data_IF_973678027133
#
_entry.id   IF_973678027133
#
_cell.length_a   1.000
_cell.length_b   1.000
_cell.length_c   1.000
_cell.angle_alpha   90.00
_cell.angle_beta   90.00
_cell.angle_gamma   90.00
#
_symmetry.space_group_name_H-M   'P 1'
#
loop_
_entity.id
_entity.type
_entity.pdbx_description
1 polymer ?
#
# COMPACT_ATOMS: atom_id res chain seq x y z
N UNK A 1 25.26 0.42 3.20
CA UNK A 1 24.04 0.12 3.67
C UNK A 1 23.40 -1.22 2.67
N UNK A 2 23.04 -2.32 3.22
CA UNK A 2 22.27 -2.86 2.13
C UNK A 2 20.75 -3.17 2.28
N UNK A 3 19.72 -2.70 0.97
CA UNK A 3 18.40 -2.64 0.87
C UNK A 3 18.22 -4.29 0.55
N UNK A 4 17.06 -5.10 0.73
CA UNK A 4 16.74 -5.97 0.69
C UNK A 4 14.98 -5.87 0.24
N UNK A 5 14.33 -6.06 -0.89
CA UNK A 5 12.96 -5.78 -1.34
C UNK A 5 12.52 -7.31 -1.11
N UNK A 6 11.30 -7.94 -0.61
CA UNK A 6 10.80 -9.14 -0.69
C UNK A 6 9.50 -8.83 -1.47
N UNK A 7 9.76 -9.90 -2.63
CA UNK A 7 8.36 -9.35 -3.54
C UNK A 7 9.19 -8.87 -4.54
N UNK A 8 10.72 -8.76 -5.36
CA UNK A 8 11.33 -7.93 -6.16
C UNK A 8 10.50 -8.16 -7.25
N UNK A 9 10.35 -9.36 -7.42
CA UNK A 9 9.76 -9.60 -9.05
C UNK A 9 8.33 -9.45 -9.27
N UNK A 10 7.94 -8.23 -8.32
CA UNK A 10 6.51 -7.74 -8.63
C UNK A 10 6.77 -7.07 -10.16
N UNK A 11 5.30 -6.45 -10.41
CA UNK A 11 5.09 -5.69 -11.74
C UNK A 11 5.57 -4.51 -11.27
N UNK A 12 5.56 -3.88 -9.97
CA UNK A 12 5.95 -2.94 -9.61
C UNK A 12 7.60 -2.37 -9.44
N UNK A 13 8.30 -3.44 -9.99
CA UNK A 13 9.95 -3.40 -9.24
C UNK A 13 10.49 -2.61 -9.92
N UNK A 14 9.86 -2.19 -11.85
CA UNK A 14 11.13 -1.35 -12.38
C UNK A 14 10.99 0.36 -11.46
N UNK A 15 9.89 0.71 -11.39
CA UNK A 15 9.37 2.08 -10.30
C UNK A 15 10.26 1.92 -9.12
N UNK A 16 10.51 0.59 -8.49
CA UNK A 16 11.06 0.82 -7.28
C UNK A 16 12.24 0.59 -7.53
N UNK A 17 12.95 0.42 -8.38
CA UNK A 17 14.31 0.34 -8.58
C UNK A 17 15.02 1.66 -8.94
N UNK A 18 14.05 2.42 -9.81
CA UNK A 18 14.40 3.20 -10.26
C UNK A 18 14.58 4.25 -8.82
N UNK A 19 13.46 4.60 -8.18
CA UNK A 19 13.25 5.56 -6.70
C UNK A 19 14.38 5.05 -5.92
N UNK A 20 15.02 3.78 -5.66
CA UNK A 20 16.01 3.59 -4.87
C UNK A 20 17.63 4.00 -5.72
N UNK A 21 17.23 4.13 -7.18
CA UNK A 21 18.94 4.16 -7.87
C UNK A 21 18.76 6.18 -7.33
N UNK A 22 18.07 6.17 -7.61
CA UNK A 22 18.06 7.96 -7.49
C UNK A 22 18.28 8.65 -6.37
N UNK A 23 17.88 7.82 -5.52
CA UNK A 23 18.12 8.27 -3.91
C UNK A 23 19.05 7.37 -3.10
N UNK A 24 19.90 6.40 -3.71
CA UNK A 24 21.03 5.92 -2.97
C UNK A 24 21.55 5.83 -2.44
N UNK A 25 22.38 8.39 -3.31
CA UNK A 25 23.35 8.43 -2.17
C UNK A 25 23.04 9.06 -0.77
N UNK A 26 21.64 9.67 -0.46
CA UNK A 26 20.83 10.23 0.35
C UNK A 26 20.82 9.10 1.65
N UNK A 27 21.19 7.97 1.13
CA UNK A 27 20.86 6.73 2.30
C UNK A 27 22.25 5.61 2.31
N UNK A 28 23.22 5.91 2.02
CA UNK A 28 24.65 5.35 1.44
C UNK A 28 24.17 4.15 1.17
N UNK A 29 23.37 3.52 0.21
CA UNK A 29 23.00 2.46 -0.46
C UNK A 29 24.32 1.68 -0.92
N UNK A 30 24.98 0.54 -0.98
CA UNK A 30 25.89 0.31 -1.38
C UNK A 30 25.65 -1.35 -2.47
N UNK A 31 24.31 -1.53 -1.47
CA UNK A 31 23.70 -2.72 -2.07
C UNK A 31 22.66 -3.37 -2.33
N UNK A 32 21.76 -3.83 -3.06
CA UNK A 32 20.61 -3.76 -3.32
C UNK A 32 20.36 -5.26 -3.62
N UNK A 33 19.06 -5.55 -3.01
CA UNK A 33 18.72 -7.20 -3.73
C UNK A 33 17.18 -7.32 -4.14
N UNK A 34 16.85 -7.71 -4.91
CA UNK A 34 15.17 -8.21 -4.92
C UNK A 34 15.25 -9.57 -5.06
N UNK A 35 14.42 -9.66 -3.63
CA UNK A 35 13.85 -11.42 -3.50
C UNK A 35 12.58 -11.80 -4.31
N UNK A 36 12.39 -12.82 -4.51
CA UNK A 36 11.38 -13.54 -5.18
C UNK A 36 11.17 -14.79 -4.93
N UNK A 37 10.21 -15.38 -4.73
CA UNK A 37 10.10 -17.12 -5.10
C UNK A 37 9.79 -17.56 -5.88
N UNK A 38 9.84 -16.65 -7.34
CA UNK A 38 9.47 -17.18 -8.67
C UNK A 38 10.61 -16.76 -9.25
N UNK A 39 11.26 -17.59 -9.41
CA UNK A 39 12.64 -17.25 -10.33
C UNK A 39 12.18 -16.63 -12.18
N UNK A 40 10.85 -17.05 -12.47
CA UNK A 40 10.07 -16.44 -13.82
C UNK A 40 10.18 -15.37 -13.77
N UNK A 41 9.48 -14.88 -12.37
CA UNK A 41 9.17 -13.54 -12.51
C UNK A 41 10.53 -12.46 -11.89
N UNK A 42 11.30 -12.92 -11.52
CA UNK A 42 12.88 -12.44 -11.85
C UNK A 42 13.39 -12.09 -12.80
N UNK A 43 13.30 -13.40 -13.71
CA UNK A 43 14.08 -13.00 -15.39
C UNK A 43 13.37 -12.49 -16.02
N UNK A 44 12.05 -11.80 -15.41
CA UNK A 44 11.40 -10.59 -16.35
C UNK A 44 11.73 -9.31 -15.30
N UNK A 45 10.74 -9.39 -14.52
CA UNK A 45 10.38 -8.30 -13.90
C UNK A 45 11.98 -7.52 -13.34
N UNK A 46 12.52 -8.74 -12.66
CA UNK A 46 13.55 -8.34 -11.75
C UNK A 46 14.76 -7.84 -12.94
N UNK A 47 15.18 -8.42 -14.18
CA UNK A 47 15.97 -8.26 -15.11
C UNK A 47 15.59 -6.37 -15.83
N UNK A 48 14.43 -6.05 -15.43
CA UNK A 48 13.71 -4.66 -16.42
C UNK A 48 14.18 -3.93 -15.29
N UNK A 49 13.81 -4.12 -13.99
CA UNK A 49 14.31 -3.46 -12.56
C UNK A 49 15.57 -3.37 -12.48
N UNK A 50 16.72 -4.45 -12.67
CA UNK A 50 18.35 -4.77 -12.93
C UNK A 50 19.00 -3.34 -13.61
N UNK A 51 17.69 -3.37 -14.91
CA UNK A 51 18.92 -2.81 -16.26
C UNK A 51 18.33 -1.14 -15.57
N UNK A 52 17.01 -0.42 -15.08
CA UNK A 52 16.56 0.69 -14.69
C UNK A 52 17.50 1.11 -13.37
N UNK A 53 18.15 0.20 -12.47
CA UNK A 53 19.01 0.55 -11.79
C UNK A 53 20.40 0.78 -11.88
N UNK A 54 20.85 -0.12 -12.98
CA UNK A 54 22.25 0.25 -13.26
C UNK A 54 22.49 1.23 -14.29
N UNK A 55 21.62 1.38 -15.03
CA UNK A 55 21.95 2.56 -15.72
C UNK A 55 22.15 3.96 -14.89
N UNK A 56 20.81 4.31 -14.12
CA UNK A 56 21.12 5.42 -13.46
C UNK A 56 22.19 4.97 -11.95
N UNK A 57 22.68 4.06 -11.80
CA UNK A 57 23.28 3.64 -10.53
C UNK A 57 24.82 2.37 -11.18
N UNK A 58 25.42 2.79 -11.72
CA UNK A 58 26.15 1.77 -12.35
C UNK A 58 27.53 1.20 -10.92
N UNK A 59 27.78 1.95 -9.96
CA UNK A 59 28.43 2.16 -9.03
C UNK A 59 27.94 0.90 -8.07
N UNK A 60 26.53 0.89 -7.68
CA UNK A 60 25.90 -0.04 -6.46
C UNK A 60 25.85 -1.34 -7.26
N UNK A 61 25.82 -1.83 -6.51
CA UNK A 61 25.45 -3.25 -6.85
C UNK A 61 24.12 -3.95 -6.80
N UNK A 62 23.84 -4.38 -8.10
CA UNK A 62 22.19 -5.13 -7.88
C UNK A 62 22.43 -6.45 -8.33
N UNK A 63 21.36 -7.16 -7.32
CA UNK A 63 21.11 -8.66 -7.27
C UNK A 63 19.91 -9.08 -7.25
N UNK A 64 19.60 -10.32 -8.03
CA UNK A 64 18.08 -11.09 -8.19
C UNK A 64 18.29 -12.29 -7.50
N UNK A 65 17.30 -12.84 -6.00
CA UNK A 65 18.02 -13.85 -5.64
C UNK A 65 16.11 -14.87 -5.21
N UNK A 66 16.06 -16.11 -5.44
CA UNK A 66 15.41 -16.87 -4.72
C UNK A 66 15.32 -17.62 -3.68
N UNK A 67 17.08 -16.74 -2.99
CA UNK A 67 17.10 -17.80 -1.54
C UNK A 67 17.14 -16.99 -0.55
N UNK A 68 15.96 -16.31 -0.05
CA UNK A 68 16.07 -15.66 1.43
C UNK A 68 17.03 -15.20 2.06
N UNK A 69 17.56 -16.36 2.90
CA UNK A 69 18.55 -16.15 3.48
C UNK A 69 20.03 -15.32 3.34
N UNK A 70 19.89 -15.91 1.83
CA UNK A 70 21.36 -15.22 1.16
C UNK A 70 20.75 -13.30 0.75
N UNK A 71 19.48 -13.09 0.54
CA UNK A 71 18.92 -11.87 0.26
C UNK A 71 19.14 -10.93 1.64
N UNK A 72 18.55 -11.93 2.60
CA UNK A 72 18.49 -10.80 4.25
C UNK A 72 19.99 -10.92 5.08
N UNK A 73 20.97 -11.66 4.73
CA UNK A 73 22.34 -11.47 5.42
C UNK A 73 22.30 -10.16 5.27
N UNK A 74 23.12 -9.80 6.49
CA UNK A 74 23.45 -8.66 6.91
C UNK A 74 22.37 -7.57 6.36
N UNK A 75 21.45 -7.64 5.76
CA UNK A 75 21.05 -6.40 5.39
C UNK A 75 20.02 -5.42 6.46
N UNK A 76 20.87 -4.19 5.80
CA UNK A 76 19.91 -3.14 7.20
C UNK A 76 18.74 -2.33 6.55
N UNK A 77 18.08 -2.82 5.24
CA UNK A 77 16.86 -2.28 4.99
C UNK A 77 16.04 -3.04 4.52
N UNK A 78 14.97 -3.43 5.14
CA UNK A 78 14.02 -4.70 3.65
C UNK A 78 12.50 -3.67 3.42
N UNK A 79 12.37 -3.85 2.15
CA UNK A 79 10.69 -3.63 2.24
C UNK A 79 10.31 -4.67 1.34
N UNK A 80 8.85 -5.12 1.96
CA UNK A 80 7.81 -5.93 1.42
C UNK A 80 6.92 -5.51 0.61
N UNK A 81 7.11 -6.27 -0.42
CA UNK A 81 5.81 -5.94 -1.38
C UNK A 81 5.21 -7.27 -2.06
N UNK A 82 4.79 -8.04 -0.76
CA UNK A 82 4.14 -9.42 -1.42
C UNK A 82 2.93 -9.76 -1.90
N UNK A 83 2.63 -10.77 -2.79
CA UNK A 83 1.36 -10.76 -2.86
C UNK A 83 0.92 -12.03 -3.00
N UNK A 84 0.63 -12.36 -2.04
CA UNK A 84 0.60 -13.85 -1.47
C UNK A 84 -0.49 -14.52 -2.12
N UNK A 85 -0.58 -15.55 -3.20
CA UNK A 85 -1.60 -16.52 -3.77
C UNK A 85 -1.89 -15.70 -4.87
N UNK A 86 -0.95 -14.42 -5.26
CA UNK A 86 -1.10 -14.19 -6.65
C UNK A 86 -2.75 -13.55 -7.23
N UNK A 87 -2.75 -13.34 -8.65
CA UNK A 87 -4.00 -12.74 -9.16
C UNK A 87 -5.08 -13.37 -9.03
N UNK A 88 -5.03 -15.07 -9.05
CA UNK A 88 -6.07 -16.14 -8.71
C UNK A 88 -6.49 -16.30 -7.47
N UNK A 89 -6.13 -15.95 -6.59
CA UNK A 89 -6.57 -16.05 -5.08
C UNK A 89 -7.35 -14.84 -4.61
N UNK A 90 -6.80 -13.44 -5.46
CA UNK A 90 -7.52 -12.29 -5.55
C UNK A 90 -9.12 -12.34 -6.24
N UNK A 91 -9.14 -13.09 -7.17
CA UNK A 91 -10.30 -13.41 -7.98
C UNK A 91 -11.08 -14.17 -7.27
N UNK A 92 -10.43 -15.52 -6.48
CA UNK A 92 -11.45 -16.07 -5.67
C UNK A 92 -12.24 -15.06 -4.44
N UNK A 93 -11.40 -14.05 -4.20
CA UNK A 93 -11.71 -13.26 -2.78
C UNK A 93 -12.82 -12.34 -3.16
N UNK A 94 -12.70 -11.77 -4.58
CA UNK A 94 -13.39 -11.13 -4.99
C UNK A 94 -14.62 -11.69 -5.08
N UNK A 95 -14.48 -13.09 -6.21
CA UNK A 95 -15.72 -13.75 -6.40
C UNK A 95 -16.65 -13.93 -5.10
N UNK A 96 -16.22 -14.79 -4.38
CA UNK A 96 -16.64 -14.77 -3.36
C UNK A 96 -17.70 -13.97 -2.32
N UNK A 97 -17.29 -12.28 -2.17
CA UNK A 97 -17.87 -11.89 -1.62
C UNK A 97 -19.28 -11.21 -2.20
N UNK A 98 -19.03 -11.12 -3.95
CA UNK A 98 -20.06 -10.69 -4.95
C UNK A 98 -21.01 -11.51 -4.97
N UNK A 99 -20.30 -12.87 -4.99
CA UNK A 99 -21.82 -14.17 -4.65
C UNK A 99 -22.86 -14.31 -3.42
N UNK A 100 -22.20 -13.80 -2.47
CA UNK A 100 -22.64 -13.04 -1.24
C UNK A 100 -23.50 -11.41 -1.20
N UNK A 101 -23.21 -10.89 -2.21
CA UNK A 101 -23.99 -9.47 -2.67
C UNK A 101 -23.35 -8.35 -1.26
N UNK A 102 -21.59 -9.02 -1.08
CA UNK A 102 -20.90 -7.51 -0.64
C UNK A 102 -19.72 -7.71 -1.06
N UNK A 103 -19.14 -6.29 -0.55
CA UNK A 103 -17.88 -5.53 -1.75
C UNK A 103 -16.44 -6.55 -1.28
N UNK A 104 -16.30 -7.02 -2.46
CA UNK A 104 -14.77 -8.28 -2.35
C UNK A 104 -13.80 -7.24 -2.65
N UNK A 105 -13.55 -6.01 -2.18
CA UNK A 105 -12.07 -5.37 -1.95
C UNK A 105 -10.78 -5.90 -1.69
N UNK A 106 -9.79 -5.87 -2.38
CA UNK A 106 -8.81 -6.83 -2.15
C UNK A 106 -7.84 -6.41 -0.91
N UNK A 107 -8.01 -5.10 -0.27
CA UNK A 107 -7.39 -4.71 0.80
C UNK A 107 -8.18 -4.06 2.44
N UNK A 108 -9.53 -4.08 1.80
CA UNK A 108 -10.80 -3.95 2.51
C UNK A 108 -12.09 -4.37 2.77
N UNK A 109 -12.64 -4.79 4.05
CA UNK A 109 -13.55 -5.90 4.18
C UNK A 109 -13.19 -7.22 3.86
N UNK A 110 -13.99 -8.34 3.75
CA UNK A 110 -13.82 -9.32 3.25
C UNK A 110 -12.89 -9.96 2.58
N UNK A 111 -12.57 -9.12 1.64
CA UNK A 111 -11.25 -9.62 0.30
C UNK A 111 -9.68 -9.07 1.33
N UNK A 112 -10.03 -7.96 1.88
CA UNK A 112 -8.89 -7.83 2.59
C UNK A 112 -8.78 -8.66 4.09
N UNK A 113 -9.98 -9.43 4.54
CA UNK A 113 -9.37 -10.39 5.53
C UNK A 113 -8.70 -11.47 5.09
N UNK A 114 -9.70 -12.20 3.67
CA UNK A 114 -9.06 -13.21 3.14
C UNK A 114 -7.68 -13.01 2.15
N UNK A 115 -7.06 -11.89 2.03
CA UNK A 115 -5.81 -11.47 1.74
C UNK A 115 -4.85 -11.38 2.90
N UNK A 116 -5.55 -11.27 4.10
CA UNK A 116 -4.60 -10.82 5.66
C UNK A 116 -4.16 -12.96 5.86
N UNK A 117 -5.02 -13.33 5.59
CA UNK A 117 -4.79 -14.61 6.16
C UNK A 117 -3.59 -15.44 5.50
N UNK A 118 -3.88 -15.18 4.53
CA UNK A 118 -2.28 -16.00 3.77
C UNK A 118 -1.32 -14.83 3.86
N UNK A 119 -1.07 -13.44 3.89
CA UNK A 119 -0.04 -12.26 3.54
C UNK A 119 0.76 -12.23 4.89
N UNK A 120 -0.22 -12.26 6.65
CA UNK A 120 0.45 -12.18 7.61
C UNK A 120 1.13 -13.95 7.95
N UNK A 121 0.85 -14.89 7.54
CA UNK A 121 1.74 -16.07 8.01
C UNK A 121 2.80 -15.83 7.19
N UNK A 122 3.39 -15.74 5.80
CA UNK A 122 3.74 -15.21 5.07
C UNK A 122 4.82 -14.29 5.34
N UNK A 123 4.19 -13.16 5.74
CA UNK A 123 5.06 -12.10 6.36
C UNK A 123 5.99 -12.51 7.75
N UNK A 124 5.29 -12.96 8.55
CA UNK A 124 5.65 -13.69 10.10
C UNK A 124 7.17 -14.54 9.71
N UNK A 125 7.01 -15.55 8.52
CA UNK A 125 7.95 -16.62 8.07
C UNK A 125 9.35 -15.13 7.85
N UNK A 126 8.78 -14.60 6.93
CA UNK A 126 10.50 -13.52 6.81
C UNK A 126 10.66 -12.87 7.94
N UNK A 127 9.58 -12.52 9.58
CA UNK A 127 10.38 -11.45 10.48
C UNK A 127 11.50 -12.67 11.13
N UNK A 128 10.50 -13.42 11.22
CA UNK A 128 11.79 -14.42 11.93
C UNK A 128 13.06 -14.95 11.16
N UNK A 129 13.34 -15.21 9.63
CA UNK A 129 14.99 -14.88 8.56
C UNK A 129 15.12 -13.19 9.24
N UNK A 130 14.41 -12.60 9.02
CA UNK A 130 15.11 -11.18 9.50
C UNK A 130 15.67 -11.00 10.76
N UNK A 131 14.93 -11.51 11.71
CA UNK A 131 15.66 -11.12 13.57
C UNK A 131 17.14 -12.58 12.88
N UNK A 132 16.80 -13.46 12.40
CA UNK A 132 18.38 -14.30 12.51
C UNK A 132 19.60 -13.66 11.57
N UNK A 133 19.13 -13.10 10.95
CA UNK A 133 20.18 -12.90 9.62
C UNK A 133 20.51 -11.44 8.95
N UNK A 134 19.32 -10.44 9.35
CA UNK A 134 19.62 -9.08 9.09
C UNK A 134 20.38 -8.49 9.97
N UNK A 135 20.85 -7.39 9.67
CA UNK A 135 21.60 -6.58 10.91
C UNK A 135 20.89 -5.96 12.25
N UNK A 136 21.26 -6.24 13.30
CA UNK A 136 20.82 -5.99 14.22
C UNK A 136 20.12 -5.03 14.44
N UNK A 137 19.99 -3.84 13.99
CA UNK A 137 19.34 -2.89 13.99
C UNK A 137 18.72 -2.02 12.49
N UNK A 138 18.48 -3.35 11.58
CA UNK A 138 17.12 -3.35 10.85
C UNK A 138 16.29 -3.15 10.49
N UNK A 139 15.68 -2.11 9.93
CA UNK A 139 14.55 -1.58 9.69
C UNK A 139 13.46 -2.62 8.44
N UNK A 140 12.36 -2.71 9.15
CA UNK A 140 11.42 -3.06 8.25
C UNK A 140 10.43 -2.21 7.87
N UNK A 141 10.23 -1.92 6.30
CA UNK A 141 9.26 -1.47 5.96
C UNK A 141 8.00 -2.25 5.02
N UNK A 142 6.81 -2.54 5.84
CA UNK A 142 5.71 -3.08 5.35
C UNK A 142 5.24 -2.51 4.16
N UNK A 143 4.78 -2.51 3.28
CA UNK A 143 4.31 -2.19 2.00
C UNK A 143 3.48 -3.76 1.87
N UNK A 144 3.37 -4.61 2.25
CA UNK A 144 2.57 -5.77 1.76
C UNK A 144 0.98 -5.76 2.31
N UNK A 145 -0.13 -5.32 1.59
CA UNK A 145 -1.15 -5.19 1.86
C UNK A 145 -2.01 -6.65 2.98
N UNK A 146 -2.74 -6.19 3.12
CA UNK A 146 -3.56 -5.22 3.96
C UNK A 146 -2.71 -4.70 5.07
N UNK A 147 -1.89 -3.23 4.57
CA UNK A 147 -0.66 -2.66 5.31
C UNK A 147 -0.90 -2.95 6.75
N UNK A 148 -2.38 -2.35 6.82
CA UNK A 148 -2.51 -1.76 8.51
C UNK A 148 -2.28 -3.31 9.27
N UNK A 149 -3.00 -4.41 8.83
CA UNK A 149 -3.66 -5.68 9.53
C UNK A 149 -2.07 -6.14 9.40
N UNK A 150 -1.50 -6.34 8.81
CA UNK A 150 0.15 -6.64 8.12
C UNK A 150 1.27 -6.47 9.58
N UNK A 151 0.91 -4.92 9.67
CA UNK A 151 1.84 -4.66 10.36
C UNK A 151 1.57 -4.34 11.64
N UNK A 152 0.10 -4.65 12.39
CA UNK A 152 -0.31 -4.76 13.22
C UNK A 152 0.13 -6.44 13.91
N UNK A 153 0.17 -7.54 12.95
CA UNK A 153 0.56 -8.64 12.83
C UNK A 153 2.18 -8.74 12.76
N UNK A 154 2.63 -7.97 12.85
CA UNK A 154 4.00 -7.94 13.22
C UNK A 154 4.19 -7.46 14.01
N UNK A 155 3.85 -6.63 14.60
CA UNK A 155 3.93 -6.05 16.01
C UNK A 155 3.58 -6.95 17.34
N UNK A 156 2.61 -7.50 16.91
CA UNK A 156 1.69 -8.69 17.90
C UNK A 156 2.62 -9.43 17.95
N UNK A 157 3.24 -9.98 16.87
CA UNK A 157 3.90 -11.14 16.96
C UNK A 157 5.24 -11.29 18.25
N UNK A 158 5.33 -9.75 18.19
CA UNK A 158 6.45 -9.81 19.38
C UNK A 158 8.07 -9.74 18.54
N UNK A 159 8.18 -8.98 16.86
CA UNK A 159 8.89 -8.67 16.45
C UNK A 159 10.24 -7.97 16.96
N UNK A 160 11.14 -8.02 16.65
CA UNK A 160 12.15 -7.28 17.59
C UNK A 160 13.00 -5.97 17.11
N UNK A 161 12.77 -5.90 15.89
CA UNK A 161 13.41 -4.85 14.72
C UNK A 161 12.29 -4.07 14.55
N UNK A 162 13.00 -2.55 14.29
CA UNK A 162 11.67 -1.47 13.68
C UNK A 162 10.63 -2.16 12.57
N UNK A 163 9.51 -1.52 12.72
CA UNK A 163 8.58 -1.56 11.37
C UNK A 163 7.96 -0.44 11.51
N UNK A 164 7.79 0.15 9.89
CA UNK A 164 6.63 0.40 9.74
C UNK A 164 5.76 0.15 8.58
N UNK A 165 4.53 0.68 8.85
CA UNK A 165 3.91 -0.06 7.57
C UNK A 165 3.89 1.69 6.82
N UNK A 166 3.75 1.25 5.19
CA UNK A 166 3.96 2.61 4.17
C UNK A 166 3.38 2.37 3.24
N UNK A 167 2.13 3.52 3.39
CA UNK A 167 1.40 2.95 1.63
C UNK A 167 1.71 4.34 0.60
N UNK A 168 1.31 3.82 -0.87
CA UNK A 168 1.73 5.25 -1.67
C UNK A 168 0.54 6.61 -1.82
N UNK A 169 -0.91 5.62 -1.80
CA UNK A 169 -2.19 6.16 -1.75
C UNK A 169 -2.13 7.63 -1.20
N UNK A 170 -1.38 7.52 0.29
CA UNK A 170 -1.86 8.80 0.63
C UNK A 170 -0.73 10.26 0.52
N UNK A 171 0.33 9.59 -0.17
CA UNK A 171 1.32 10.45 -0.40
C UNK A 171 1.23 11.06 -1.81
N UNK A 172 0.26 10.06 -2.63
CA UNK A 172 0.33 10.61 -3.98
C UNK A 172 -1.04 12.06 -4.16
N UNK A 173 -1.72 11.67 -2.88
CA UNK A 173 -3.14 13.24 -2.82
C UNK A 173 -2.23 14.27 -2.41
N UNK A 174 -1.36 14.15 -1.48
CA UNK A 174 -0.81 15.11 -0.91
C UNK A 174 0.43 15.79 -1.87
N UNK A 175 0.78 15.00 -2.93
CA UNK A 175 1.46 15.86 -3.65
C UNK A 175 1.14 16.27 -5.34
N UNK A 176 -0.38 16.09 -4.91
CA UNK A 176 -0.67 16.61 -6.26
C UNK A 176 -1.58 17.94 -5.99
N UNK A 177 -1.56 18.19 -4.10
CA UNK A 177 -2.15 19.15 -3.56
C UNK A 177 -1.59 20.94 -3.90
N UNK A 178 -0.13 21.07 -3.94
CA UNK A 178 0.71 22.11 -4.35
C UNK A 178 0.31 22.97 -5.78
N UNK A 179 0.30 21.79 -6.68
CA UNK A 179 -0.36 22.57 -8.21
C UNK A 179 -1.60 23.42 -7.86
N UNK A 180 -2.47 22.56 -7.27
CA UNK A 180 -3.88 23.73 -6.78
C UNK A 180 -3.64 24.90 -6.44
N UNK A 181 -3.05 24.66 -4.88
CA UNK A 181 -2.48 25.57 -3.89
C UNK A 181 -1.70 26.66 -4.57
N UNK A 182 -1.04 26.18 -5.52
CA UNK A 182 0.14 26.95 -6.02
C UNK A 182 1.40 27.44 -5.16
N UNK A 183 1.61 26.62 -4.35
CA UNK A 183 2.93 26.39 -3.71
C UNK A 183 3.49 25.48 -4.30
N UNK A 184 5.21 25.70 -3.25
CA UNK A 184 6.29 24.10 -3.30
C UNK A 184 5.73 23.39 -2.11
N UNK A 185 6.00 22.35 -1.94
CA UNK A 185 5.69 20.79 -1.49
C UNK A 185 6.07 21.40 -0.06
N UNK A 186 7.40 21.84 -0.02
CA UNK A 186 7.64 21.92 0.98
C UNK A 186 7.11 23.15 2.09
N UNK A 187 6.50 23.63 1.12
CA UNK A 187 5.72 25.16 2.41
C UNK A 187 3.70 24.47 2.56
N UNK A 188 3.89 22.97 1.83
CA UNK A 188 2.62 22.69 1.82
C UNK A 188 2.75 21.59 3.83
N UNK A 189 1.62 21.84 4.52
CA UNK A 189 1.42 20.60 5.83
C UNK A 189 0.12 20.29 5.82
N UNK A 190 -0.01 18.97 6.15
CA UNK A 190 -1.24 18.04 5.94
C UNK A 190 -1.01 17.19 7.62
N UNK A 191 -1.97 17.74 7.95
CA UNK A 191 -2.38 16.16 8.87
C UNK A 191 -3.14 15.04 8.42
N UNK A 192 -2.90 14.27 8.79
CA UNK A 192 -3.25 13.30 8.57
C UNK A 192 -3.69 11.65 9.60
N UNK A 193 -4.88 11.13 9.58
CA UNK A 193 -5.07 10.12 10.81
C UNK A 193 -6.10 9.00 10.34
N UNK A 194 -6.28 8.26 10.71
CA UNK A 194 -7.03 7.01 10.87
C UNK A 194 -6.12 5.72 10.88
N UNK A 195 -6.54 4.84 10.14
CA UNK A 195 -6.16 3.42 9.79
C UNK A 195 -5.80 3.21 8.46
N UNK A 196 -4.56 2.06 7.54
CA UNK A 196 -4.34 2.12 6.96
C UNK A 196 -5.50 2.15 5.87
N UNK A 197 -5.51 2.43 4.50
CA UNK A 197 -6.75 2.92 3.18
C UNK A 197 -8.42 2.94 4.16
N UNK A 198 -8.28 3.85 5.54
CA UNK A 198 -9.48 4.27 6.39
C UNK A 198 -8.59 5.59 6.94
N UNK A 199 -8.92 6.40 6.32
CA UNK A 199 -8.13 7.37 7.14
C UNK A 199 -8.57 8.84 6.27
N UNK A 200 -8.43 10.02 6.99
CA UNK A 200 -8.83 11.65 6.45
C UNK A 200 -7.47 12.73 6.66
N UNK A 201 -7.55 13.22 5.74
CA UNK A 201 -7.14 14.56 5.67
C UNK A 201 -7.36 15.96 6.30
N UNK A 202 -6.78 16.71 7.21
CA UNK A 202 -7.13 17.70 7.64
C UNK A 202 -5.94 19.02 7.56
N UNK A 203 -6.28 19.82 8.25
CA UNK A 203 -5.78 21.28 8.99
C UNK A 203 -4.35 21.39 7.84
N UNK A 204 -4.53 21.74 6.20
CA UNK A 204 -3.84 22.00 5.09
C UNK A 204 -3.19 23.80 5.31
N UNK A 205 -2.01 23.53 5.48
CA UNK A 205 -2.10 24.79 6.14
C UNK A 205 -0.29 25.03 4.74
N UNK A 206 -0.50 26.41 3.84
CA UNK A 206 0.78 26.68 3.34
C UNK A 206 1.65 28.08 3.58
N UNK A 207 2.83 27.66 4.23
CA UNK A 207 3.75 28.55 5.19
C UNK A 207 2.97 28.96 6.64
N UNK A 208 2.19 28.20 7.31
CA UNK A 208 1.50 28.36 8.60
C UNK A 208 0.17 28.99 8.39
N UNK A 209 -0.01 29.05 7.11
CA UNK A 209 -1.64 29.86 6.79
C UNK A 209 -2.64 28.85 6.41
N UNK A 210 -3.41 29.01 7.22
CA UNK A 210 -4.63 27.67 6.89
C UNK A 210 -5.24 28.14 5.63
N UNK A 211 -5.47 27.16 4.31
CA UNK A 211 -5.81 26.92 3.30
C UNK A 211 -7.20 25.83 2.97
N UNK A 212 -7.65 25.27 4.44
CA UNK A 212 -8.61 23.95 4.03
C UNK A 212 -9.93 24.43 3.10
N UNK A 213 -10.24 25.72 3.51
CA UNK A 213 -11.21 26.46 2.89
C UNK A 213 -11.23 26.61 1.36
N UNK A 214 -10.20 27.28 1.20
CA UNK A 214 -9.66 27.60 -0.44
C UNK A 214 -9.39 26.71 -1.15
N UNK A 215 -8.93 25.26 -0.34
CA UNK A 215 -8.68 23.97 -1.44
C UNK A 215 -10.16 23.26 -1.51
N UNK A 216 -10.57 23.22 -0.49
CA UNK A 216 -12.38 22.51 -0.83
C UNK A 216 -13.16 23.15 -1.86
N UNK A 217 -12.57 24.30 -1.77
CA UNK A 217 -13.69 25.21 -2.92
C UNK A 217 -13.19 25.09 -4.17
N UNK A 218 -11.61 24.32 -4.35
CA UNK A 218 -11.22 24.45 -5.67
C UNK A 218 -11.91 23.47 -6.63
N UNK A 219 -12.67 23.82 -7.18
CA UNK A 219 -13.10 23.00 -8.92
C UNK A 219 -11.91 21.90 -9.05
N UNK A 220 -10.59 22.49 -9.53
CA UNK A 220 -9.41 21.44 -9.73
C UNK A 220 -9.16 20.30 -8.30
N UNK A 221 -9.72 20.59 -7.54
CA UNK A 221 -10.24 19.25 -6.62
C UNK A 221 -10.04 18.04 -6.79
N UNK A 222 -10.95 18.54 -7.39
CA UNK A 222 -12.61 16.97 -7.65
C UNK A 222 -12.35 16.84 -9.21
N UNK A 223 -11.41 17.87 -9.63
CA UNK A 223 -11.15 17.03 -11.48
C UNK A 223 -9.51 16.74 -11.43
N UNK A 224 -8.72 16.58 -10.90
CA UNK A 224 -7.20 16.66 -10.66
C UNK A 224 -6.46 15.88 -10.07
N UNK A 225 -7.27 15.33 -8.66
CA UNK A 225 -7.03 14.45 -7.66
C UNK A 225 -8.09 13.09 -7.42
N UNK A 226 -7.41 12.12 -6.63
CA UNK A 226 -8.56 10.94 -6.22
C UNK A 226 -9.41 11.86 -5.42
N UNK A 227 -10.09 12.76 -5.25
CA UNK A 227 -11.23 13.63 -4.85
C UNK A 227 -12.57 13.66 -6.10
N UNK A 228 -12.06 13.22 -6.81
CA UNK A 228 -12.68 13.43 -8.22
C UNK A 228 -13.40 12.14 -7.85
N UNK A 229 -13.40 10.86 -6.99
CA UNK A 229 -14.34 10.25 -6.59
C UNK A 229 -15.40 10.67 -5.53
N UNK A 230 -15.18 11.46 -5.11
CA UNK A 230 -16.27 12.16 -4.15
C UNK A 230 -16.98 13.05 -4.29
N UNK A 231 -18.23 13.32 -3.85
CA UNK A 231 -19.14 14.89 -4.56
C UNK A 231 -18.27 15.64 -3.32
N UNK A 232 -18.37 16.88 -3.79
CA UNK A 232 -18.20 18.38 -2.59
C UNK A 232 -18.93 18.28 -1.33
N UNK A 233 -20.06 18.12 -1.37
CA UNK A 233 -20.95 18.14 -0.28
C UNK A 233 -20.90 17.09 0.78
N UNK A 234 -20.23 15.85 0.14
CA UNK A 234 -19.80 14.61 1.28
C UNK A 234 -18.73 15.33 1.70
N UNK A 235 -17.89 15.87 1.69
CA UNK A 235 -15.72 16.57 2.01
C UNK A 235 -16.60 17.69 2.66
N UNK A 236 -17.63 18.38 3.07
CA UNK A 236 -18.46 19.27 3.63
C UNK A 236 -19.01 18.38 4.86
N UNK A 237 -19.47 17.51 4.23
CA UNK A 237 -20.38 17.14 5.56
C UNK A 237 -19.56 15.72 6.65
N UNK A 238 -18.02 15.90 5.98
CA UNK A 238 -17.04 14.99 6.80
C UNK A 238 -16.25 16.22 7.15
N UNK A 239 -16.42 17.70 8.27
CA UNK A 239 -15.61 18.53 8.62
C UNK A 239 -15.03 19.05 8.01
N UNK A 240 -15.16 19.32 6.15
CA UNK A 240 -14.16 19.51 5.55
C UNK A 240 -13.07 19.10 5.82
N UNK A 241 -13.08 17.38 5.65
CA UNK A 241 -11.69 17.16 5.66
C UNK A 241 -11.79 16.15 4.08
N UNK A 242 -10.49 16.11 3.37
CA UNK A 242 -10.52 15.10 2.73
C UNK A 242 -10.30 13.60 2.89
N UNK A 243 -10.65 12.92 2.04
CA UNK A 243 -11.00 11.87 2.37
C UNK A 243 -10.01 10.73 1.44
N UNK A 244 -9.43 9.61 2.30
CA UNK A 244 -8.67 8.82 1.49
C UNK A 244 -9.33 7.64 0.66
N UNK A 245 -8.94 7.82 -0.51
CA UNK A 245 -9.67 7.08 -1.79
C UNK A 245 -10.74 5.84 -1.69
N UNK A 246 -10.16 5.21 -0.78
CA UNK A 246 -10.50 3.42 0.09
C UNK A 246 -11.71 4.05 0.82
N UNK A 247 -12.16 5.56 1.09
CA UNK A 247 -13.20 5.56 1.98
C UNK A 247 -14.55 5.65 0.95
N UNK A 248 -14.24 5.99 -0.30
CA UNK A 248 -15.61 5.13 -1.24
C UNK A 248 -15.75 4.26 -0.99
N UNK A 249 -15.35 2.53 -0.61
CA UNK A 249 -16.23 1.53 -0.47
C UNK A 249 -16.85 1.48 0.57
N UNK A 250 -16.87 2.94 1.43
CA UNK A 250 -17.76 3.08 2.92
C UNK A 250 -18.84 4.02 2.43
N UNK A 251 -18.77 5.00 1.91
CA UNK A 251 -19.41 6.13 1.63
C UNK A 251 -20.32 5.99 0.58
N UNK A 252 -19.79 5.25 -0.60
CA UNK A 252 -20.52 4.89 -1.49
C UNK A 252 -20.93 2.98 -2.01
N UNK A 253 -21.06 2.26 -1.08
CA UNK A 253 -20.58 1.22 -0.91
C UNK A 253 -22.06 0.66 -1.83
N UNK A 254 -23.27 1.01 -2.02
CA UNK A 254 -24.22 0.21 -2.68
C UNK A 254 -24.29 0.76 -4.07
N UNK A 255 -23.49 1.84 -4.29
CA UNK A 255 -23.11 2.27 -5.93
C UNK A 255 -22.06 1.16 -6.46
N UNK A 256 -21.05 1.08 -5.40
CA UNK A 256 -19.54 0.21 -6.10
C UNK A 256 -19.98 -0.83 -6.04
N UNK A 257 -20.71 -1.71 -5.36
CA UNK A 257 -21.42 -2.80 -5.46
C UNK A 257 -22.04 -2.97 -6.66
N UNK A 258 -23.31 -2.39 -6.80
CA UNK A 258 -23.62 -2.20 -7.78
C UNK A 258 -23.18 -1.86 -9.69
N UNK A 259 -22.39 -1.09 -9.11
CA UNK A 259 -20.94 -0.55 -10.21
C UNK A 259 -20.41 -2.48 -10.77
N UNK A 260 -19.59 -3.07 -10.22
CA UNK A 260 -19.02 -3.87 -9.71
C UNK A 260 -19.50 -4.96 -10.27
N UNK A 261 -20.79 -5.63 -9.79
CA UNK A 261 -21.56 -6.84 -10.28
C UNK A 261 -22.04 -6.61 -11.90
N UNK A 262 -22.52 -4.80 -12.32
CA UNK A 262 -22.57 -4.52 -13.43
C UNK A 262 -21.39 -4.80 -14.28
N UNK A 263 -20.37 -4.75 -14.13
CA UNK A 263 -19.05 -4.55 -15.04
C UNK A 263 -18.70 -5.95 -15.99
N UNK A 264 -19.47 -6.87 -15.29
CA UNK A 264 -19.07 -8.12 -15.60
C UNK A 264 -17.65 -8.85 -15.90
N UNK A 265 -16.82 -8.19 -15.31
CA UNK A 265 -15.08 -8.04 -14.92
C UNK A 265 -15.23 -7.76 -13.39
N UNK A 266 -14.27 -8.75 -12.68
CA UNK A 266 -13.98 -7.77 -10.89
C UNK A 266 -12.74 -7.09 -11.40
N UNK A 267 -12.37 -6.25 -10.64
CA UNK A 267 -10.81 -6.13 -10.64
C UNK A 267 -9.64 -6.68 -10.96
N UNK A 268 -9.60 -7.89 -9.98
CA UNK A 268 -9.14 -9.03 -9.99
C UNK A 268 -8.84 -9.68 -11.35
N UNK A 269 -9.84 -10.03 -11.70
CA UNK A 269 -10.09 -10.45 -13.21
C UNK A 269 -9.11 -9.74 -14.74
N UNK A 270 -9.62 -8.39 -14.36
CA UNK A 270 -9.13 -7.44 -14.95
C UNK A 270 -7.66 -7.34 -14.90
N UNK A 271 -7.06 -7.09 -13.66
CA UNK A 271 -5.87 -7.43 -13.75
C UNK A 271 -4.94 -8.33 -14.48
N UNK A 272 -5.57 -9.98 -13.80
CA UNK A 272 -5.00 -10.80 -13.88
C UNK A 272 -4.83 -11.25 -15.34
N UNK A 273 -5.89 -10.56 -16.08
CA UNK A 273 -6.25 -10.70 -17.77
C UNK A 273 -4.78 -9.69 -18.50
N UNK A 274 -4.84 -8.71 -17.96
CA UNK A 274 -3.76 -7.28 -18.94
C UNK A 274 -2.39 -8.12 -17.97
N UNK A 275 -2.45 -8.75 -17.09
CA UNK A 275 -0.97 -8.96 -16.80
C UNK A 275 -0.61 -10.63 -17.35
N UNK A 276 -1.99 -11.46 -17.63
CA UNK A 276 -1.42 -12.40 -18.41
C UNK A 276 -0.95 -12.11 -19.95
N UNK A 277 -1.50 -11.51 -20.82
CA UNK A 277 -1.48 -10.71 -21.99
C UNK A 277 0.31 -9.89 -22.26
N UNK A 278 0.77 -8.95 -20.67
CA UNK A 278 1.81 -8.95 -20.61
C UNK A 278 2.85 -9.74 -20.77
N UNK A 279 2.68 -10.92 -19.52
CA UNK A 279 3.72 -12.07 -19.81
C UNK A 279 4.17 -12.44 -21.50
N UNK A 280 2.62 -13.44 -21.65
CA UNK A 280 2.49 -13.51 -22.86
C UNK A 280 3.41 -12.62 -24.14
N UNK A 281 3.30 -11.59 -24.21
CA UNK A 281 4.12 -10.50 -24.91
C UNK A 281 5.62 -10.60 -24.12
N UNK A 282 5.95 -10.41 -23.14
CA UNK A 282 7.35 -10.65 -22.88
C UNK A 282 8.27 -11.86 -22.93
N UNK A 283 7.38 -13.31 -22.83
CA UNK A 283 7.84 -14.15 -23.27
C UNK A 283 8.53 -13.96 -25.05
N UNK A 284 8.02 -13.12 -25.92
CA UNK A 284 8.83 -12.74 -27.34
C UNK A 284 10.09 -12.01 -27.05
N UNK A 285 9.91 -11.80 -25.75
CA UNK A 285 12.09 -10.85 -25.77
C UNK A 285 12.28 -11.21 -24.75
N UNK A 286 14.09 -11.58 -24.69
CA UNK A 286 14.71 -11.95 -23.92
C UNK A 286 15.00 -10.31 -22.82
N UNK A 287 14.47 -10.32 -21.80
CA UNK A 287 14.56 -8.86 -21.09
C UNK A 287 16.06 -8.23 -20.97
N UNK A 288 16.84 -9.44 -20.49
CA UNK A 288 18.56 -9.09 -20.46
C UNK A 288 19.08 -9.11 -21.50
N UNK A 289 18.78 -8.87 -22.62
CA UNK A 289 19.50 -9.00 -24.26
C UNK A 289 18.93 -7.71 -24.57
N UNK A 290 17.37 -7.49 -24.70
CA UNK A 290 16.48 -6.95 -25.09
C UNK A 290 15.61 -6.01 -24.09
N UNK A 291 16.53 -5.06 -23.60
CA UNK A 291 15.82 -4.47 -21.95
C UNK A 291 15.21 -3.42 -22.54
N UNK A 292 14.80 -2.97 -23.47
CA UNK A 292 14.15 -1.24 -24.34
C UNK A 292 12.88 -2.28 -24.55
N UNK A 293 12.85 -3.17 -25.14
CA UNK A 293 11.69 -4.08 -26.08
C UNK A 293 10.80 -4.50 -24.71
N UNK A 294 11.60 -5.23 -23.96
CA UNK A 294 10.81 -5.90 -22.43
C UNK A 294 10.24 -4.49 -21.85
N UNK A 295 11.14 -3.81 -21.75
CA UNK A 295 10.61 -2.48 -20.95
C UNK A 295 9.60 -1.47 -21.63
N UNK A 296 8.92 -1.81 -22.74
CA UNK A 296 8.22 -0.88 -23.27
C UNK A 296 6.74 -1.89 -23.64
N UNK A 297 7.24 -3.12 -23.64
CA UNK A 297 5.86 -3.77 -23.56
C UNK A 297 5.16 -3.74 -22.00
N UNK A 298 6.33 -4.28 -21.42
CA UNK A 298 6.12 -3.95 -19.32
C UNK A 298 5.30 -2.33 -19.44
N UNK A 299 5.55 -1.53 -19.92
CA UNK A 299 5.44 -0.18 -19.69
C UNK A 299 3.76 0.23 -20.39
N UNK A 300 3.49 0.02 -21.54
CA UNK A 300 2.06 -0.39 -21.96
C UNK A 300 0.99 -1.08 -21.19
N UNK A 301 1.59 -2.34 -20.34
CA UNK A 301 0.52 -3.10 -19.71
C UNK A 301 0.25 -3.11 -18.30
N UNK A 302 1.32 -1.90 -17.72
CA UNK A 302 1.85 -1.73 -16.52
C UNK A 302 0.40 -0.38 -16.45
N UNK A 303 0.50 0.67 -17.18
CA UNK A 303 -0.12 1.72 -17.32
C UNK A 303 -1.62 1.16 -17.70
N UNK A 304 -2.12 0.45 -18.95
CA UNK A 304 -3.50 -0.10 -19.05
C UNK A 304 -3.84 -0.40 -17.10
N UNK A 305 -3.21 -0.91 -16.68
CA UNK A 305 -3.66 -1.17 -15.05
C UNK A 305 -3.85 -0.05 -14.28
N UNK A 306 -3.03 0.94 -14.43
CA UNK A 306 -2.92 2.45 -13.68
C UNK A 306 -4.35 3.73 -14.20
N UNK A 307 -4.41 3.38 -15.66
CA UNK A 307 -5.38 4.24 -16.09
C UNK A 307 -6.55 3.67 -15.85
N UNK A 308 -6.73 2.22 -15.56
CA UNK A 308 -7.75 1.50 -15.24
C UNK A 308 -8.41 1.22 -13.85
N UNK A 309 -7.91 1.92 -12.96
CA UNK A 309 -8.20 2.37 -11.48
C UNK A 309 -9.23 2.92 -11.02
N UNK A 310 -10.14 2.12 -10.38
CA UNK A 310 -11.24 2.68 -9.92
C UNK A 310 -12.51 3.01 -11.15
N UNK A 311 -12.03 2.30 -12.24
CA UNK A 311 -13.14 2.37 -13.43
C UNK A 311 -14.29 1.48 -13.05
N UNK A 312 -14.23 0.16 -12.97
CA UNK A 312 -15.25 -1.02 -11.91
C UNK A 312 -16.01 -0.33 -11.30
N UNK A 313 -15.54 0.44 -10.00
CA UNK A 313 -15.99 0.65 -8.95
C UNK A 313 -16.50 1.78 -8.98
N UNK A 314 -16.66 2.89 -9.82
CA UNK A 314 -16.42 4.36 -9.58
C UNK A 314 -18.06 4.94 -11.03
N UNK A 315 -17.35 4.05 -11.57
CA UNK A 315 -18.06 3.79 -13.82
C UNK A 315 -17.47 4.93 -13.79
N UNK A 316 -16.48 6.15 -13.33
CA UNK A 316 -15.59 7.09 -14.19
C UNK A 316 -14.21 6.80 -14.34
N UNK A 317 -13.90 7.44 -15.21
CA UNK A 317 -12.63 7.45 -15.68
C UNK A 317 -11.55 8.69 -15.14
N UNK A 318 -10.68 7.76 -15.06
CA UNK A 318 -9.42 8.30 -14.69
C UNK A 318 -9.30 9.97 -14.90
N UNK A 319 -9.64 10.77 -14.47
CA UNK A 319 -9.07 12.34 -15.02
C UNK A 319 -7.65 12.60 -15.70
N UNK A 320 -6.50 11.95 -14.92
CA UNK A 320 -5.24 11.65 -15.66
C UNK A 320 -5.28 10.26 -16.17
N UNK A 321 -4.78 9.80 -17.58
CA UNK A 321 -4.42 8.98 -17.94
C UNK A 321 -2.69 9.23 -18.38
N UNK A 322 -1.86 8.61 -17.90
CA UNK A 322 -0.49 8.74 -17.78
C UNK A 322 0.02 7.86 -19.54
N UNK A 323 0.71 8.91 -20.61
CA UNK A 323 1.15 7.82 -21.86
C UNK A 323 2.20 7.42 -21.40
N UNK A 324 2.57 6.24 -22.12
CA UNK A 324 3.85 5.23 -22.34
C UNK A 324 4.59 6.20 -22.47
N UNK A 325 5.91 5.80 -21.10
CA UNK A 325 7.05 6.45 -21.63
C UNK A 325 8.39 5.64 -22.44
N UNK A 326 8.67 6.27 -22.87
CA UNK A 326 10.24 5.41 -23.40
C UNK A 326 11.15 4.78 -22.41
N UNK A 327 11.72 3.54 -22.32
CA UNK A 327 12.71 3.58 -21.21
C UNK A 327 14.11 4.93 -20.66
N UNK A 328 14.17 5.35 -22.15
CA UNK A 328 15.09 6.65 -21.96
C UNK A 328 14.39 7.99 -20.91
N UNK A 329 13.20 8.47 -21.41
CA UNK A 329 12.47 8.99 -20.63
C UNK A 329 11.79 8.93 -19.12
N UNK A 330 11.64 7.55 -19.13
CA UNK A 330 11.21 6.86 -18.01
C UNK A 330 12.10 7.22 -16.81
N UNK A 331 14.39 7.02 -17.34
CA UNK A 331 15.23 6.63 -16.43
C UNK A 331 15.56 8.25 -16.32
N UNK A 332 15.38 9.16 -17.38
CA UNK A 332 15.78 10.98 -17.46
C UNK A 332 14.48 11.61 -16.32
N UNK A 333 13.33 11.27 -16.36
CA UNK A 333 12.67 11.92 -15.54
C UNK A 333 12.78 11.82 -13.80
N UNK A 334 12.77 13.35 -13.41
CA UNK A 334 12.86 13.54 -12.26
C UNK A 334 11.88 12.14 -11.29
N UNK A 335 12.37 11.30 -10.04
CA UNK A 335 11.94 10.67 -8.75
C UNK A 335 11.55 11.44 -8.70
N UNK A 336 9.83 11.47 -8.13
CA UNK A 336 8.87 12.63 -7.31
C UNK A 336 9.21 11.50 -6.01
N UNK A 337 9.57 10.80 -5.66
CA UNK A 337 9.85 9.67 -4.33
C UNK A 337 8.86 8.43 -4.19
N UNK A 338 7.82 8.67 -5.29
CA UNK A 338 7.25 7.46 -5.80
C UNK A 338 6.87 6.26 -4.96
N UNK A 339 6.97 4.82 -5.22
CA UNK A 339 6.78 3.66 -4.55
C UNK A 339 7.56 3.64 -3.01
N UNK A 340 8.46 3.83 -2.98
CA UNK A 340 9.77 4.02 -1.87
C UNK A 340 9.86 5.10 -1.41
N UNK A 341 8.96 6.09 -1.57
CA UNK A 341 9.22 7.52 -1.18
C UNK A 341 9.30 7.74 0.27
N UNK A 342 8.06 7.20 0.98
CA UNK A 342 8.41 6.86 2.68
C UNK A 342 9.35 6.48 3.44
N UNK A 343 9.93 5.21 2.64
CA UNK A 343 10.75 4.52 3.12
C UNK A 343 12.10 5.30 2.85
N UNK A 344 12.28 6.11 1.78
CA UNK A 344 13.44 6.64 1.91
C UNK A 344 13.64 8.02 2.53
N UNK A 345 12.50 8.43 2.54
CA UNK A 345 12.24 9.79 3.68
C UNK A 345 12.67 9.73 5.43
N UNK A 346 11.92 8.09 5.83
CA UNK A 346 12.63 7.86 6.81
C UNK A 346 13.93 7.60 6.97
N UNK A 347 14.34 6.90 5.96
CA UNK A 347 15.68 6.60 5.97
C UNK A 347 16.73 8.06 5.61
N UNK A 348 16.39 9.31 5.17
CA UNK A 348 17.03 9.64 4.78
C UNK A 348 16.96 10.97 5.82
N UNK A 349 16.13 10.83 6.97
CA UNK A 349 15.63 11.98 8.16
C UNK A 349 16.45 11.54 9.43
N UNK A 350 16.82 9.95 9.50
CA UNK A 350 18.27 10.14 10.69
C UNK A 350 19.20 10.87 10.58
N UNK A 351 19.64 11.06 9.34
CA UNK A 351 20.68 11.79 8.68
C UNK A 351 20.51 13.35 8.55
N UNK A 352 19.37 13.58 8.54
CA UNK A 352 18.70 15.35 8.54
C UNK A 352 19.27 15.67 9.86
N UNK A 353 19.20 17.43 9.57
CA UNK A 353 18.94 18.21 10.84
C UNK A 353 17.41 18.98 10.41
N UNK A 354 16.38 18.78 9.07
CA UNK A 354 15.35 19.49 8.94
C UNK A 354 14.26 18.15 9.01
N UNK A 355 13.45 18.67 9.94
CA UNK A 355 12.22 18.07 10.17
C UNK A 355 11.37 17.71 9.02
N UNK A 356 10.69 17.19 8.48
CA UNK A 356 10.14 16.36 7.38
C UNK A 356 8.39 15.94 8.13
N UNK A 357 7.77 15.56 7.24
CA UNK A 357 6.10 15.75 7.95
C UNK A 357 5.65 14.35 6.75
N UNK A 358 5.32 13.19 7.10
CA UNK A 358 5.12 12.26 6.55
C UNK A 358 3.99 11.57 7.04
N UNK A 359 3.24 10.57 6.19
CA UNK A 359 2.51 9.13 6.80
C UNK A 359 2.63 8.53 6.94
N UNK A 360 2.21 7.50 8.26
CA UNK A 360 2.72 6.31 7.84
C UNK A 360 2.06 5.27 8.71
N UNK A 361 2.13 4.28 8.86
CA UNK A 361 1.56 2.94 10.03
C UNK A 361 2.16 2.92 11.21
N UNK A 362 1.93 3.26 12.16
CA UNK A 362 2.48 2.99 13.61
C UNK A 362 1.95 2.70 14.72
N UNK A 363 2.49 2.20 15.94
CA UNK A 363 1.32 2.26 17.44
C UNK A 363 1.01 3.44 17.69
N UNK A 364 -0.22 3.39 18.36
CA UNK A 364 -0.73 4.50 18.92
C UNK A 364 -0.17 5.52 19.89
N UNK A 365 0.49 4.53 20.81
CA UNK A 365 1.14 5.32 21.92
C UNK A 365 0.47 6.57 22.34
N UNK A 366 -1.02 6.42 22.45
CA UNK A 366 -2.21 7.45 23.11
C UNK A 366 -2.04 8.40 22.26
N UNK A 367 -1.54 8.36 20.71
CA UNK A 367 -1.78 9.47 20.09
C UNK A 367 -3.58 9.50 19.66
N UNK A 368 -4.20 8.58 19.43
CA UNK A 368 -5.77 9.00 19.06
C UNK A 368 -6.40 8.43 20.65
N UNK A 369 -6.65 9.20 21.27
CA UNK A 369 -7.21 9.03 22.54
C UNK A 369 -8.37 7.82 22.93
N UNK A 370 -8.72 7.40 21.39
CA UNK A 370 -9.81 6.87 21.58
C UNK A 370 -9.62 5.18 21.37
N UNK A 371 -8.19 5.13 21.05
CA UNK A 371 -7.83 3.77 20.62
C UNK A 371 -6.89 3.24 21.61
N UNK A 372 -6.54 1.78 21.44
CA UNK A 372 -5.56 1.58 22.97
C UNK A 372 -4.26 2.00 22.26
N UNK A 373 -3.55 1.66 23.28
CA UNK A 373 -1.64 2.65 23.02
C UNK A 373 -1.15 1.15 22.04
N UNK A 374 -1.33 0.23 21.85
CA UNK A 374 -0.76 -0.88 20.91
C UNK A 374 -1.39 -1.33 19.56
N UNK A 375 -2.35 -0.22 19.52
CA UNK A 375 -3.14 -0.48 17.84
C UNK A 375 -2.06 0.36 17.06
N UNK A 376 -1.95 -0.29 15.83
CA UNK A 376 -1.32 0.58 14.92
C UNK A 376 -2.70 1.25 14.08
N UNK A 377 -1.81 2.83 13.97
CA UNK A 377 -2.68 3.74 13.27
C UNK A 377 -1.81 4.36 12.11
N UNK A 378 -2.71 4.84 11.37
CA UNK A 378 -1.94 5.54 10.06
C UNK A 378 -2.25 7.15 10.12
N UNK A 379 -0.63 7.65 10.71
CA UNK A 379 -0.98 9.23 10.87
C UNK A 379 0.00 9.99 10.33
N UNK A 380 0.42 11.45 10.41
CA UNK A 380 1.13 12.35 10.27
C UNK A 380 2.15 12.16 11.50
N UNK A 381 3.29 12.30 10.95
CA UNK A 381 4.44 11.95 12.04
C UNK A 381 5.36 13.08 11.29
N UNK A 382 6.03 14.35 12.17
CA UNK A 382 7.49 14.68 12.36
C UNK A 382 8.44 14.01 12.20
N UNK A 383 9.15 13.43 10.86
CA UNK A 383 10.69 13.26 11.07
C UNK A 383 11.40 13.42 11.36
N UNK A 384 12.48 13.81 12.14
CA UNK A 384 13.84 13.72 12.63
C UNK A 384 14.65 13.03 12.21
N UNK A 385 16.00 13.83 13.03
CA UNK A 385 17.35 13.27 13.85
C UNK A 385 16.80 12.01 14.48
N UNK A 386 15.74 13.13 15.84
CA UNK A 386 15.53 12.56 16.64
C UNK A 386 14.58 11.53 16.74
N UNK A 387 14.22 11.10 16.05
CA UNK A 387 13.31 10.13 15.07
C UNK A 387 11.92 10.53 14.66
N UNK A 388 10.83 9.60 14.74
CA UNK A 388 9.00 9.42 14.09
C UNK A 388 8.31 10.25 15.47
N UNK A 389 7.87 11.67 15.34
CA UNK A 389 6.92 12.06 16.16
C UNK A 389 5.63 12.19 16.07
N UNK A 390 4.61 11.36 16.20
CA UNK A 390 2.73 11.41 15.67
C UNK A 390 2.83 12.43 16.05
N UNK A 391 1.83 13.13 15.16
CA UNK A 391 0.98 14.47 15.20
C UNK A 391 -0.66 14.47 15.82
N UNK A 392 -0.33 15.10 17.01
CA UNK A 392 -2.07 14.61 17.04
C UNK A 392 -2.90 15.69 16.56
N UNK A 393 -3.84 14.95 15.94
CA UNK A 393 -4.82 15.70 15.37
C UNK A 393 -5.47 16.70 15.86
N UNK A 394 -5.51 18.21 15.53
CA UNK A 394 -6.22 19.29 16.39
C UNK A 394 -7.81 19.14 16.34
N UNK A 395 -8.70 17.73 15.72
CA UNK A 395 -10.00 17.55 15.66
C UNK A 395 -10.25 16.14 14.87
N UNK A 396 -10.77 15.13 15.89
CA UNK A 396 -11.47 14.04 14.92
C UNK A 396 -12.52 14.18 15.41
N UNK A 397 -13.79 14.20 14.80
CA UNK A 397 -14.98 14.18 14.55
C UNK A 397 -15.82 13.30 14.92
N UNK A 398 -16.71 12.91 15.61
CA UNK A 398 -17.24 11.93 16.53
C UNK A 398 -17.85 10.72 15.74
N UNK A 399 -18.01 10.85 14.45
CA UNK A 399 -18.59 9.92 13.30
C UNK A 399 -17.50 9.29 12.59
N UNK A 400 -15.94 9.91 12.78
CA UNK A 400 -15.26 9.27 12.15
C UNK A 400 -14.52 8.72 13.25
N UNK A 401 -14.67 9.10 14.48
CA UNK A 401 -13.72 7.96 15.84
C UNK A 401 -14.29 6.95 15.77
N UNK A 402 -16.09 7.01 15.88
CA UNK A 402 -16.78 5.75 15.58
C UNK A 402 -16.35 4.94 14.65
N UNK A 403 -16.51 5.21 13.26
CA UNK A 403 -15.92 4.43 12.61
C UNK A 403 -14.55 3.77 12.71
N UNK A 404 -13.84 4.68 12.69
CA UNK A 404 -12.51 3.82 12.99
C UNK A 404 -12.11 3.16 14.29
N UNK A 405 -13.30 3.24 15.24
CA UNK A 405 -12.81 2.19 16.20
C UNK A 405 -13.66 0.72 15.33
N UNK A 406 -14.63 1.05 15.20
CA UNK A 406 -15.52 0.03 14.25
C UNK A 406 -14.37 -0.95 13.33
N UNK A 407 -13.36 -0.13 12.98
CA UNK A 407 -12.47 -1.09 12.24
C UNK A 407 -11.07 -1.89 12.88
N UNK A 408 -10.91 -0.54 13.46
CA UNK A 408 -10.02 -0.86 14.67
C UNK A 408 -10.25 -2.41 15.10
N UNK A 409 -11.45 -2.72 15.95
CA UNK A 409 -11.82 -3.86 16.15
C UNK A 409 -11.73 -4.98 15.46
N UNK A 410 -12.11 -4.65 14.10
CA UNK A 410 -12.06 -5.54 12.85
C UNK A 410 -10.89 -5.97 13.09
N UNK A 411 -10.00 -4.90 12.99
CA UNK A 411 -8.07 -5.26 12.47
C UNK A 411 -7.64 -5.95 13.58
N UNK A 412 -8.05 -6.05 14.98
CA UNK A 412 -7.81 -7.02 16.32
C UNK A 412 -8.40 -8.16 16.39
N UNK A 413 -9.14 -8.53 16.08
CA UNK A 413 -10.09 -9.52 15.57
C UNK A 413 -9.68 -10.30 14.95
N UNK A 414 -9.34 -9.77 13.90
CA UNK A 414 -8.66 -10.59 12.37
C UNK A 414 -7.22 -10.93 12.12
N UNK A 415 -6.27 -10.18 13.23
CA UNK A 415 -4.69 -10.18 13.43
C UNK A 415 -4.78 -11.76 14.59
N UNK A 416 -6.02 -11.35 15.62
CA UNK A 416 -6.28 -12.82 16.93
C UNK A 416 -6.49 -14.26 16.06
N UNK A 417 -7.58 -14.03 15.10
CA UNK A 417 -8.00 -14.99 14.72
C UNK A 417 -6.58 -15.79 13.47
N UNK A 418 -6.35 -14.93 12.93
CA UNK A 418 -4.68 -15.72 11.91
C UNK A 418 -4.02 -15.59 13.01
N UNK A 419 -3.58 -15.45 13.87
CA UNK A 419 -2.67 -16.03 14.46
C UNK A 419 -2.65 -17.44 15.36
N UNK A 420 -4.09 -17.71 15.72
CA UNK A 420 -4.73 -18.56 16.24
C UNK A 420 -5.36 -19.41 15.61
N UNK A 421 -5.59 -19.35 14.31
CA UNK A 421 -6.50 -19.98 13.52
C UNK A 421 -7.63 -20.57 13.73
N UNK A 422 -8.56 -19.75 14.63
CA UNK A 422 -10.08 -19.83 15.11
C UNK A 422 -10.65 -18.61 14.11
N UNK A 423 -11.29 -19.92 13.84
CA UNK A 423 -12.48 -19.55 12.74
C UNK A 423 -13.86 -18.84 13.40
N UNK A 424 -14.06 -18.23 14.94
CA UNK A 424 -15.00 -18.29 15.69
C UNK A 424 -14.31 -16.52 16.09
N UNK A 425 -13.20 -16.38 16.23
CA UNK A 425 -13.02 -15.46 16.06
C UNK A 425 -12.52 -14.29 14.70
N UNK A 426 -12.94 -15.35 13.08
CA UNK A 426 -12.45 -14.63 12.22
C UNK A 426 -14.41 -14.40 11.61
N UNK A 427 -15.03 -15.10 12.22
CA UNK A 427 -16.65 -14.56 11.95
C UNK A 427 -16.85 -12.98 13.15
N UNK A 428 -16.21 -13.36 14.25
CA UNK A 428 -16.10 -11.57 14.88
C UNK A 428 -15.73 -11.12 14.49
N UNK A 429 -14.50 -10.92 13.66
CA UNK A 429 -14.07 -9.71 13.15
C UNK A 429 -14.75 -9.69 12.16
N UNK A 430 -15.05 -10.31 11.12
CA UNK A 430 -15.89 -9.71 10.06
C UNK A 430 -17.40 -9.32 10.14
N UNK A 431 -17.67 -9.60 11.45
CA UNK A 431 -19.50 -9.20 12.06
C UNK A 431 -18.70 -7.56 12.27
N UNK A 432 -17.74 -7.69 12.82
CA UNK A 432 -17.71 -5.98 13.20
C UNK A 432 -17.06 -4.97 12.19
N UNK A 433 -16.74 -5.57 11.48
CA UNK A 433 -16.37 -4.95 10.13
C UNK A 433 -17.49 -4.24 9.24
N UNK A 434 -17.53 -2.43 9.45
CA UNK A 434 -19.03 -2.02 8.61
C UNK A 434 -19.68 -2.43 7.52
N UNK A 435 -18.64 -3.37 6.78
CA UNK A 435 -19.67 -3.51 5.50
C UNK A 435 -19.61 -4.82 5.25
N UNK A 436 -20.11 -5.59 6.39
CA UNK A 436 -20.70 -7.12 6.51
C UNK A 436 -21.36 -6.76 7.76
N UNK A 437 -21.03 -6.47 9.32
CA UNK A 437 -22.12 -5.98 10.17
C UNK A 437 -23.15 -7.21 10.49
N UNK A 438 -23.21 -8.59 9.49
CA UNK A 438 -24.07 -9.16 10.09
C UNK A 438 -23.32 -10.55 10.24
N UNK A 439 -24.28 -11.66 11.21
CA UNK A 439 -23.73 -12.64 11.82
C UNK A 439 -23.83 -13.78 10.44
N UNK A 440 -25.25 -13.63 9.93
CA UNK A 440 -25.05 -15.35 8.74
C UNK A 440 -24.13 -14.76 7.48
N UNK A 441 -23.75 -13.27 7.17
CA UNK A 441 -22.77 -13.18 6.18
C UNK A 441 -21.41 -13.78 6.63
N UNK A 442 -21.20 -12.84 7.73
CA UNK A 442 -19.47 -12.84 8.25
C UNK A 442 -19.28 -14.77 8.54
N UNK A 443 -20.31 -15.37 8.78
CA UNK A 443 -20.42 -17.03 8.93
C UNK A 443 -19.91 -17.70 7.93
N UNK A 444 -20.86 -17.04 6.86
CA UNK A 444 -20.24 -17.94 5.26
C UNK A 444 -19.53 -17.64 4.31
N UNK A 445 -19.28 -16.07 4.95
CA UNK A 445 -17.93 -15.61 4.40
C UNK A 445 -16.96 -16.25 4.49
N UNK A 446 -16.55 -16.15 5.86
CA UNK A 446 -15.70 -17.37 6.80
C UNK A 446 -15.21 -18.68 6.11
N UNK A 447 -16.70 -18.97 5.97
CA UNK A 447 -16.82 -20.49 5.49
C UNK A 447 -16.26 -20.79 4.08
N UNK A 448 -17.11 -19.86 3.29
CA UNK A 448 -16.52 -19.79 1.99
C UNK A 448 -14.86 -19.69 1.90
N UNK A 449 -14.07 -18.76 2.25
CA UNK A 449 -12.80 -18.57 2.09
C UNK A 449 -11.74 -19.45 3.31
N UNK A 450 -12.41 -20.12 3.93
CA UNK A 450 -11.23 -21.26 4.94
C UNK A 450 -12.24 -22.97 3.96
N UNK A 451 -12.77 -23.00 2.92
CA UNK A 451 -12.92 -23.45 1.80
C UNK A 451 -11.75 -24.17 0.69
N UNK A 452 -10.49 -24.10 1.37
CA UNK A 452 -9.11 -24.11 0.89
C UNK A 452 -8.45 -25.11 1.47
N UNK A 453 -7.25 -25.59 1.22
CA UNK A 453 -6.82 -26.77 1.65
C UNK A 453 -5.78 -25.77 3.00
N UNK A 454 -4.98 -24.81 2.19
CA UNK A 454 -4.03 -24.32 2.82
C UNK A 454 -4.53 -24.02 3.94
N UNK A 455 -5.83 -23.90 4.46
CA UNK A 455 -6.32 -23.33 5.95
C UNK A 455 -6.88 -24.59 6.48
N UNK A 456 -6.80 -25.77 6.25
CA UNK A 456 -7.24 -26.90 6.93
C UNK A 456 -6.94 -27.11 7.92
N UNK A 457 -5.84 -26.17 8.85
CA UNK A 457 -5.76 -25.85 9.77
C UNK A 457 -6.47 -25.20 10.79
N UNK A 458 -7.84 -24.37 10.49
CA UNK A 458 -8.26 -23.86 11.07
C UNK A 458 -9.34 -24.43 11.69
N UNK A 459 -9.80 -24.08 13.18
CA UNK A 459 -10.70 -24.62 14.20
C UNK A 459 -11.93 -23.94 14.35
#
# INVERSE_FOLDING_TARGET
>A
MKLTVLGGGGVRSAFLAKSLAYNAHRIGLTEVVFLDNSADNLAIFGEIARYVFNTIRPDIQFSTTTDPVAALQDANYIITTLRVGGDESRIRDERIALEHNTLGQETTGAGGFAMAMRSIPAILRYCRLIEEHAAEDAILFNFTNPSGLVTEAIIKSGFKRRVYGICDALSELIRELPAILGCEERDLSVECYGLNHFSWFTHFTVRGEEVTERLIASPELYQKTAMQYFSPELVRLCDNQLLNEYLYYYYYRDEALKAIQGAGETRGEQIARINQEMREALRTVDARTQPEAAFTIWMQHYLRRENSYMQNESRQEKFHTREPLTLRQFIEEPDTGGYAGVALDILEAVNSTTTKRIVVSIQNHDTLDFLRPDDVIEISCDLSRDGLKPVTPVKVPTAQKNMIACVKEYERLAVAAILQQDKSLAVRALMAHPLIGSYSLAKTLVEAYLDDEQFAAWR
#
